data_IF_868565849634
#
_entry.id   IF_868565849634
#
_cell.length_a   1.000
_cell.length_b   1.000
_cell.length_c   1.000
_cell.angle_alpha   90.00
_cell.angle_beta   90.00
_cell.angle_gamma   90.00
#
_symmetry.space_group_name_H-M   'P 1'
#
loop_
_entity.id
_entity.type
_entity.pdbx_description
1 polymer ?
#
# COMPACT_ATOMS: atom_id res chain seq x y z
N UNK A 1 -11.29 -4.31 -13.14
CA UNK A 1 -10.22 -3.15 -12.97
C UNK A 1 -10.50 -1.96 -13.35
N UNK A 2 -11.14 -2.12 -14.59
CA UNK A 2 -11.27 -0.86 -15.95
C UNK A 2 -11.95 0.17 -15.12
N UNK A 3 -13.44 -1.02 -14.77
CA UNK A 3 -14.47 0.09 -14.04
C UNK A 3 -14.10 0.94 -12.93
N UNK A 4 -13.28 0.19 -12.38
CA UNK A 4 -12.74 0.84 -10.67
C UNK A 4 -12.28 2.49 -11.45
N UNK A 5 -10.95 2.06 -12.50
CA UNK A 5 -10.30 2.81 -12.94
C UNK A 5 -10.99 4.04 -13.83
N UNK A 6 -11.96 4.00 -14.10
CA UNK A 6 -12.77 4.68 -14.93
C UNK A 6 -13.52 5.76 -13.99
N UNK A 7 -13.61 5.46 -12.97
CA UNK A 7 -14.34 6.13 -12.09
C UNK A 7 -14.16 7.75 -11.19
N UNK A 8 -12.72 8.22 -11.66
CA UNK A 8 -12.40 8.87 -10.88
C UNK A 8 -12.28 9.36 -9.69
N UNK A 9 -11.86 7.88 -8.85
CA UNK A 9 -12.42 7.64 -7.35
C UNK A 9 -10.67 7.33 -6.69
N UNK A 10 -10.36 8.37 -6.08
CA UNK A 10 -8.97 8.78 -5.55
C UNK A 10 -9.42 7.14 -3.93
N UNK A 11 -10.23 7.16 -3.35
CA UNK A 11 -10.68 5.87 -2.58
C UNK A 11 -10.57 4.57 -3.73
N UNK A 12 -10.91 4.59 -4.26
CA UNK A 12 -10.89 3.45 -5.16
C UNK A 12 -8.90 2.66 -5.74
N UNK A 13 -8.72 4.07 -5.94
CA UNK A 13 -7.14 3.72 -6.87
C UNK A 13 -6.17 3.66 -5.33
N UNK A 14 -6.11 3.70 -4.70
CA UNK A 14 -4.84 3.94 -3.63
C UNK A 14 -5.33 2.23 -2.86
N UNK A 15 -6.62 2.11 -2.68
CA UNK A 15 -6.99 0.20 -2.45
C UNK A 15 -7.02 -0.31 -3.30
N UNK A 16 -8.01 -0.75 -4.53
CA UNK A 16 -7.77 -2.03 -5.25
C UNK A 16 -6.92 -1.99 -6.30
N UNK A 17 -6.71 -0.58 -6.62
CA UNK A 17 -5.83 -0.38 -8.02
C UNK A 17 -4.52 -0.70 -7.62
N UNK A 18 -4.12 -0.13 -6.74
CA UNK A 18 -2.91 -0.70 -5.92
C UNK A 18 -2.03 -1.55 -6.13
N UNK A 19 -3.09 -2.81 -5.00
CA UNK A 19 -3.10 -4.42 -4.96
C UNK A 19 -2.70 -4.61 -6.51
N UNK A 20 -4.02 -4.24 -7.37
CA UNK A 20 -3.73 -5.28 -8.49
C UNK A 20 -2.90 -4.63 -9.61
N UNK A 21 -2.51 -3.76 -9.34
CA UNK A 21 -0.98 -3.44 -10.06
C UNK A 21 0.25 -3.96 -9.43
N UNK A 22 0.28 -4.15 -7.83
CA UNK A 22 1.69 -4.55 -6.83
C UNK A 22 1.57 -6.05 -7.69
N UNK A 23 0.46 -6.64 -7.83
CA UNK A 23 0.68 -8.51 -8.13
C UNK A 23 1.20 -8.72 -9.68
N UNK A 24 0.70 -7.51 -10.80
CA UNK A 24 0.96 -7.69 -11.92
C UNK A 24 2.45 -7.12 -11.90
N UNK A 25 2.60 -6.20 -11.36
CA UNK A 25 4.06 -5.79 -11.60
C UNK A 25 5.14 -7.20 -10.46
N UNK A 26 4.73 -7.57 -9.68
CA UNK A 26 4.98 -8.75 -9.00
C UNK A 26 5.80 -9.75 -9.84
N UNK A 27 3.84 -9.98 -10.63
CA UNK A 27 4.28 -11.42 -11.87
C UNK A 27 5.43 -11.15 -12.86
N UNK A 28 5.47 -10.04 -13.31
CA UNK A 28 6.34 -9.03 -14.46
C UNK A 28 7.72 -9.63 -13.86
N UNK A 29 8.09 -8.90 -12.49
CA UNK A 29 9.43 -9.02 -11.87
C UNK A 29 10.16 -10.67 -11.91
N UNK A 30 8.92 -11.51 -11.81
CA UNK A 30 9.63 -12.84 -12.16
C UNK A 30 9.49 -13.70 -13.15
N UNK A 31 8.79 -13.21 -13.97
CA UNK A 31 8.49 -13.78 -15.33
C UNK A 31 9.13 -13.08 -16.64
N UNK A 32 9.55 -11.98 -16.50
CA UNK A 32 9.58 -10.75 -17.28
C UNK A 32 8.77 -10.78 -18.67
N UNK A 33 7.59 -11.60 -18.11
CA UNK A 33 6.34 -11.11 -19.21
C UNK A 33 6.05 -9.38 -18.97
N UNK A 34 6.15 -8.73 -20.37
CA UNK A 34 5.97 -7.26 -20.29
C UNK A 34 4.16 -7.27 -20.95
N UNK A 35 3.67 -7.97 -20.70
CA UNK A 35 2.42 -7.83 -20.96
C UNK A 35 1.88 -8.00 -20.16
N UNK A 36 2.14 -8.01 -18.36
CA UNK A 36 1.79 -7.76 -17.60
C UNK A 36 1.84 -6.02 -17.08
N UNK A 37 3.07 -5.40 -17.76
CA UNK A 37 2.91 -4.51 -17.43
C UNK A 37 2.26 -3.34 -18.47
N UNK A 38 2.14 -4.16 -19.89
CA UNK A 38 0.78 -3.51 -20.52
C UNK A 38 -0.65 -3.59 -19.73
N UNK A 39 -1.22 -4.18 -19.43
CA UNK A 39 -2.26 -4.23 -18.52
C UNK A 39 -1.99 -3.36 -17.12
N UNK A 40 -0.72 -2.97 -16.40
CA UNK A 40 -0.95 -2.28 -15.73
C UNK A 40 -1.29 -0.68 -16.31
N UNK A 41 -0.12 -0.52 -17.98
CA UNK A 41 -0.54 1.00 -18.61
C UNK A 41 -2.20 0.72 -18.77
N UNK A 42 -3.13 0.23 -19.09
CA UNK A 42 -4.11 -0.29 -19.58
C UNK A 42 -4.85 0.47 -18.42
N UNK A 43 -4.70 0.02 -17.07
CA UNK A 43 -5.12 0.69 -16.15
C UNK A 43 -4.61 2.33 -15.82
N UNK A 44 -3.09 2.24 -15.95
CA UNK A 44 -2.70 3.56 -14.97
C UNK A 44 -3.11 5.18 -16.40
N UNK A 45 -3.32 4.36 -17.58
CA UNK A 45 -3.36 5.66 -18.56
C UNK A 45 -5.48 5.94 -18.37
N UNK A 46 -6.07 5.01 -17.97
CA UNK A 46 -7.36 4.93 -17.92
C UNK A 46 -7.37 6.01 -16.24
N UNK A 47 -6.70 5.86 -15.30
CA UNK A 47 -6.45 7.21 -14.23
C UNK A 47 -6.18 8.17 -14.84
N UNK A 48 -4.92 8.01 -15.73
CA UNK A 48 -4.34 9.34 -16.09
C UNK A 48 -5.67 10.15 -16.52
N UNK A 49 -6.49 9.57 -17.86
CA UNK A 49 -7.52 10.35 -18.44
C UNK A 49 -8.65 10.81 -17.30
N UNK A 50 -8.70 10.79 -15.90
CA UNK A 50 -9.57 11.26 -14.97
C UNK A 50 -8.47 12.45 -14.23
N UNK A 51 -7.63 12.84 -14.13
CA UNK A 51 -6.89 13.73 -14.04
C UNK A 51 -7.59 15.31 -13.67
N UNK A 52 -7.83 16.21 -13.01
CA UNK A 52 -8.56 17.42 -13.34
C UNK A 52 -8.07 18.74 -12.54
N UNK A 53 -8.12 19.52 -12.91
CA UNK A 53 -7.76 20.53 -11.74
C UNK A 53 -9.23 21.15 -11.71
N UNK A 54 -9.93 20.99 -10.44
CA UNK A 54 -10.93 20.97 -9.89
C UNK A 54 -11.93 20.31 -9.06
N UNK A 55 -12.77 20.19 -8.55
CA UNK A 55 -14.08 19.68 -7.98
C UNK A 55 -14.93 19.68 -8.51
N UNK A 56 -15.99 18.46 -8.06
CA UNK A 56 -17.35 18.15 -8.69
C UNK A 56 -17.89 19.22 -8.79
N UNK A 57 -18.76 19.67 -9.60
CA UNK A 57 -19.92 20.43 -10.01
C UNK A 57 -19.23 21.80 -9.92
N UNK A 58 -18.35 22.13 -10.31
CA UNK A 58 -17.77 23.57 -10.63
C UNK A 58 -17.53 24.49 -9.30
N UNK A 59 -17.80 23.26 -8.09
CA UNK A 59 -17.58 24.12 -6.42
C UNK A 59 -16.02 25.04 -6.70
N UNK A 60 -15.94 26.60 -6.77
CA UNK A 60 -15.41 27.11 -6.84
C UNK A 60 -15.24 28.01 -5.20
N UNK A 61 -14.32 27.57 -4.21
CA UNK A 61 -14.55 28.31 -2.96
C UNK A 61 -13.93 27.62 -1.85
N UNK A 62 -13.22 28.19 -0.87
CA UNK A 62 -12.06 27.46 0.41
C UNK A 62 -12.71 26.85 1.24
N UNK A 63 -12.22 25.99 1.64
CA UNK A 63 -12.96 24.94 2.28
C UNK A 63 -11.39 25.03 3.43
N UNK A 64 -12.01 25.22 4.56
CA UNK A 64 -11.15 24.42 5.42
C UNK A 64 -10.82 23.27 5.33
N UNK A 65 -9.61 22.57 5.41
CA UNK A 65 -9.40 21.46 5.23
C UNK A 65 -8.13 21.03 6.43
N UNK A 66 -8.71 20.52 7.72
CA UNK A 66 -8.19 20.65 8.95
C UNK A 66 -7.51 21.83 9.16
N UNK A 67 -6.95 21.58 10.59
CA UNK A 67 -6.27 22.70 11.33
C UNK A 67 -4.83 22.97 10.11
N UNK A 68 -4.45 22.06 9.45
CA UNK A 68 -3.37 22.20 9.67
C UNK A 68 -2.83 22.61 7.92
N UNK A 69 -3.84 22.56 7.24
CA UNK A 69 -3.65 23.08 5.47
C UNK A 69 -4.50 24.69 5.32
N UNK A 70 -5.07 24.95 6.09
CA UNK A 70 -5.65 26.20 6.42
C UNK A 70 -7.10 25.92 4.90
N UNK A 71 -7.34 27.08 4.46
CA UNK A 71 -8.26 27.11 3.90
C UNK A 71 -8.07 26.72 2.49
N UNK A 72 -8.47 25.68 1.43
CA UNK A 72 -7.70 25.64 0.23
C UNK A 72 -8.97 25.78 -0.55
N UNK A 73 -8.57 27.02 -1.85
CA UNK A 73 -9.53 26.63 -2.92
C UNK A 73 -9.27 26.31 -4.35
N UNK A 74 -9.97 26.32 -5.24
CA UNK A 74 -9.35 25.35 -6.46
C UNK A 74 -10.50 26.13 -7.74
N UNK A 75 -10.27 26.24 -9.16
CA UNK A 75 -8.74 25.08 -9.39
C UNK A 75 -7.53 26.12 -9.23
N UNK A 76 -6.65 25.48 -8.86
CA UNK A 76 -5.49 26.07 -8.24
C UNK A 76 -4.37 25.99 -9.01
N UNK A 77 -4.61 25.13 -10.42
CA UNK A 77 -3.16 24.94 -11.43
C UNK A 77 -2.66 23.38 -11.10
N UNK A 78 -3.06 22.61 -10.09
CA UNK A 78 -2.68 21.65 -9.86
C UNK A 78 -3.59 20.19 -10.48
N UNK A 79 -2.94 19.20 -11.29
CA UNK A 79 -3.79 18.16 -11.61
C UNK A 79 -4.19 17.57 -10.45
N UNK A 80 -5.61 16.56 -10.44
CA UNK A 80 -5.60 15.44 -9.47
C UNK A 80 -6.87 14.98 -9.38
N UNK A 81 -6.81 13.85 -8.77
CA UNK A 81 -8.09 12.71 -8.46
C UNK A 81 -9.14 13.33 -7.60
N UNK A 82 -10.57 12.94 -7.53
CA UNK A 82 -11.36 13.72 -6.67
C UNK A 82 -11.93 12.01 -5.55
N UNK A 83 -11.92 12.34 -4.75
CA UNK A 83 -12.11 11.52 -3.43
C UNK A 83 -13.89 10.80 -3.78
N UNK A 84 -14.71 10.06 -3.88
CA UNK A 84 -15.38 9.67 -3.89
C UNK A 84 -16.16 8.47 -2.97
N UNK A 85 -15.51 8.40 -1.88
CA UNK A 85 -16.29 8.13 -0.82
C UNK A 85 -17.10 8.70 -0.23
N UNK A 86 -17.58 7.82 0.64
CA UNK A 86 -19.43 8.44 1.35
C UNK A 86 -19.07 9.01 2.69
N UNK A 87 -19.59 10.07 2.64
CA UNK A 87 -20.45 10.50 3.85
C UNK A 87 -19.29 11.36 4.69
N UNK A 88 -18.21 12.10 3.74
CA UNK A 88 -16.64 12.54 4.25
C UNK A 88 -17.01 14.40 3.75
N UNK A 89 -16.42 15.06 4.26
CA UNK A 89 -15.89 16.46 4.04
C UNK A 89 -15.17 15.99 2.78
N UNK A 90 -14.39 15.29 2.63
CA UNK A 90 -13.46 15.05 0.63
C UNK A 90 -14.13 14.80 0.21
N UNK A 91 -15.62 14.41 0.20
CA UNK A 91 -16.44 13.98 -1.40
C UNK A 91 -16.44 14.88 -2.06
N UNK A 92 -16.13 14.37 -3.35
CA UNK A 92 -15.68 15.24 -4.59
C UNK A 92 -14.79 16.29 -4.81
N UNK A 93 -13.55 16.21 -3.86
CA UNK A 93 -12.48 17.14 -3.66
C UNK A 93 -11.04 16.28 -3.70
N UNK A 94 -9.59 16.93 -3.65
CA UNK A 94 -8.38 16.60 -3.74
C UNK A 94 -8.35 16.99 -2.43
N UNK A 95 -8.48 16.38 -1.22
CA UNK A 95 -8.13 16.63 -0.07
C UNK A 95 -7.96 15.88 0.87
N UNK A 96 -8.24 14.61 0.24
CA UNK A 96 -8.50 13.38 1.32
C UNK A 96 -6.78 13.03 1.44
N UNK A 97 -5.84 13.93 2.70
CA UNK A 97 -4.50 13.70 2.21
C UNK A 97 -4.15 12.05 2.49
N UNK A 98 -4.93 11.09 3.51
CA UNK A 98 -4.80 10.02 3.89
C UNK A 98 -4.63 8.73 2.72
N UNK A 99 -5.38 9.05 1.55
CA UNK A 99 -5.99 8.21 0.56
C UNK A 99 -5.20 8.48 -0.80
N UNK A 100 -5.04 10.16 -0.76
CA UNK A 100 -3.75 10.60 -1.50
C UNK A 100 -2.55 9.96 -1.33
N UNK A 101 -1.95 10.22 0.08
CA UNK A 101 -0.54 8.85 0.11
C UNK A 101 -0.86 7.11 -0.40
N UNK A 102 -1.53 7.11 -0.43
CA UNK A 102 -2.22 5.53 -0.96
C UNK A 102 -1.83 5.58 -2.49
N UNK A 103 -2.43 6.67 -3.27
CA UNK A 103 -2.10 6.55 -4.44
C UNK A 103 -1.34 6.91 -5.11
N UNK A 104 -0.60 7.80 -4.54
CA UNK A 104 0.62 8.47 -5.09
C UNK A 104 2.33 7.70 -4.71
N UNK A 105 2.20 7.34 -3.83
CA UNK A 105 2.92 5.44 -3.55
C UNK A 105 3.06 4.67 -4.47
N UNK A 106 1.24 4.38 -4.78
CA UNK A 106 1.49 3.46 -5.80
C UNK A 106 1.59 3.59 -6.96
N UNK A 107 1.28 4.96 -7.44
CA UNK A 107 1.96 5.86 -9.09
C UNK A 107 3.39 6.08 -8.73
N UNK A 108 3.52 6.29 -8.16
CA UNK A 108 5.96 6.31 -7.97
C UNK A 108 6.06 4.88 -7.95
N UNK A 109 5.36 3.85 -7.46
CA UNK A 109 5.77 2.41 -8.22
C UNK A 109 5.78 1.89 -9.69
N UNK A 110 4.60 2.28 -10.16
CA UNK A 110 4.21 2.07 -11.70
C UNK A 110 4.89 3.29 -12.24
N UNK A 111 5.44 4.42 -12.29
CA UNK A 111 6.27 5.20 -12.85
C UNK A 111 7.80 4.29 -12.62
N UNK A 112 8.02 4.20 -11.61
CA UNK A 112 9.30 3.43 -11.83
C UNK A 112 9.46 2.04 -12.56
N UNK A 113 8.21 1.43 -12.32
CA UNK A 113 8.25 0.09 -13.36
C UNK A 113 8.25 0.45 -14.70
N UNK A 114 7.50 1.48 -15.08
CA UNK A 114 8.21 1.96 -16.27
C UNK A 114 9.14 2.61 -17.03
N UNK A 115 10.03 2.94 -16.00
CA UNK A 115 11.16 3.68 -16.15
C UNK A 115 12.81 2.77 -16.24
N UNK A 116 12.25 1.76 -15.48
CA UNK A 116 13.20 0.49 -15.23
C UNK A 116 12.99 -0.29 -16.75
N UNK A 117 11.81 -0.45 -17.06
CA UNK A 117 11.77 -1.37 -18.53
C UNK A 117 11.91 0.16 -19.70
N UNK A 118 11.75 1.02 -19.43
CA UNK A 118 11.99 1.97 -20.94
C UNK A 118 12.43 1.97 -22.21
N UNK A 119 13.65 1.02 -22.08
CA UNK A 119 14.28 0.50 -23.13
C UNK A 119 13.97 -0.92 -23.69
N UNK A 120 13.00 -1.04 -23.74
CA UNK A 120 12.40 -2.16 -23.57
C UNK A 120 11.14 -2.35 -24.72
N UNK A 121 10.67 -3.62 -25.78
CA UNK A 121 9.75 -3.16 -26.81
C UNK A 121 8.59 -3.78 -25.79
N UNK A 122 7.50 -2.94 -25.66
CA UNK A 122 6.13 -3.49 -25.43
C UNK A 122 5.64 -4.16 -26.49
N UNK A 123 5.23 -5.67 -26.10
CA UNK A 123 4.31 -6.00 -27.03
C UNK A 123 2.96 -5.99 -27.46
N UNK A 124 2.41 -4.37 -26.97
CA UNK A 124 1.11 -3.70 -27.06
C UNK A 124 1.92 -2.06 -27.97
N UNK A 125 3.31 -1.88 -28.18
CA UNK A 125 3.54 -0.75 -28.59
C UNK A 125 3.30 0.44 -27.73
N UNK A 126 3.80 0.30 -26.11
CA UNK A 126 3.32 1.36 -25.29
C UNK A 126 4.89 1.87 -25.30
N UNK A 127 5.25 3.39 -25.41
CA UNK A 127 6.28 4.07 -24.83
C UNK A 127 6.20 4.09 -23.68
N UNK A 128 7.18 3.05 -22.93
CA UNK A 128 7.25 3.09 -21.30
C UNK A 128 7.86 4.25 -20.84
N UNK A 129 9.13 5.00 -21.85
CA UNK A 129 9.31 5.79 -21.76
C UNK A 129 8.65 7.42 -20.96
N UNK A 130 7.82 7.78 -22.06
CA UNK A 130 6.84 8.55 -22.17
C UNK A 130 5.85 8.45 -20.80
N UNK A 131 5.12 7.17 -20.67
CA UNK A 131 5.08 6.95 -19.70
C UNK A 131 5.54 7.33 -18.22
N UNK A 132 6.72 6.82 -17.89
CA UNK A 132 7.58 7.38 -17.06
C UNK A 132 7.97 9.11 -16.96
N UNK A 133 8.14 9.70 -18.11
CA UNK A 133 8.51 10.80 -17.91
C UNK A 133 6.68 11.92 -17.52
N UNK A 134 6.18 11.45 -17.95
CA UNK A 134 4.90 11.47 -17.62
C UNK A 134 4.15 11.56 -16.23
N UNK A 135 4.39 10.42 -15.52
CA UNK A 135 4.28 9.97 -13.95
C UNK A 135 4.62 10.76 -13.17
N UNK A 136 6.37 10.95 -13.73
CA UNK A 136 7.34 11.92 -12.66
C UNK A 136 6.67 13.31 -12.88
N UNK A 137 6.66 14.22 -13.60
CA UNK A 137 6.20 15.52 -14.20
C UNK A 137 4.93 15.18 -13.04
N UNK A 138 3.83 14.72 -12.87
CA UNK A 138 2.61 14.77 -12.30
C UNK A 138 3.53 14.49 -10.76
N UNK A 139 3.91 13.45 -10.33
CA UNK A 139 4.02 13.48 -9.11
C UNK A 139 4.76 14.75 -8.30
N UNK A 140 5.55 15.37 -9.21
CA UNK A 140 6.49 16.44 -8.85
C UNK A 140 5.64 17.55 -8.90
N UNK A 141 5.01 18.01 -10.02
CA UNK A 141 4.45 19.16 -10.67
C UNK A 141 3.00 19.66 -10.28
N UNK A 142 2.48 18.25 -9.78
CA UNK A 142 1.56 18.54 -10.09
C UNK A 142 0.72 18.37 -7.82
N UNK A 143 1.16 16.85 -7.61
CA UNK A 143 0.91 15.76 -6.49
C UNK A 143 1.75 16.83 -5.22
N UNK A 144 3.01 16.62 -5.60
CA UNK A 144 3.77 16.79 -4.47
C UNK A 144 4.03 18.51 -4.16
N UNK A 145 3.92 19.47 -5.39
CA UNK A 145 3.91 21.06 -5.64
C UNK A 145 2.30 21.34 -4.46
N UNK A 146 1.22 20.54 -5.19
CA UNK A 146 -0.21 20.97 -4.11
C UNK A 146 -0.01 20.73 -3.16
N UNK A 147 0.97 19.98 -2.11
CA UNK A 147 0.89 19.73 -0.64
C UNK A 147 1.77 20.83 -0.51
N UNK A 148 2.79 21.04 -1.03
CA UNK A 148 3.58 21.94 -0.39
C UNK A 148 2.88 23.87 -0.93
N UNK A 149 2.62 23.79 -1.68
CA UNK A 149 1.44 24.86 -1.60
C UNK A 149 0.60 25.43 -0.39
N UNK A 150 -0.25 23.63 -0.20
CA UNK A 150 -1.27 24.18 0.60
C UNK A 150 -0.69 23.83 2.37
N UNK A 151 0.41 23.24 2.31
CA UNK A 151 0.93 23.40 4.01
C UNK A 151 2.52 24.20 4.14
N UNK A 152 2.94 24.70 5.15
CA UNK A 152 3.64 24.90 5.82
C UNK A 152 4.56 24.21 5.29
N UNK A 153 5.13 22.59 5.53
CA UNK A 153 5.80 21.68 5.31
C UNK A 153 7.22 22.26 4.52
N UNK A 154 8.05 22.43 4.75
CA UNK A 154 9.37 22.52 4.06
C UNK A 154 9.95 21.46 3.13
N UNK A 155 10.20 21.29 1.59
CA UNK A 155 11.23 20.63 1.11
C UNK A 155 12.16 19.73 1.85
N UNK A 156 12.53 18.68 1.75
CA UNK A 156 12.22 17.18 0.87
C UNK A 156 10.78 16.82 1.93
N UNK A 157 10.90 17.02 3.05
CA UNK A 157 9.71 16.90 3.78
C UNK A 157 8.65 16.56 3.31
N UNK A 158 7.68 15.75 3.15
CA UNK A 158 6.02 15.86 3.74
C UNK A 158 5.14 15.24 4.82
N UNK A 159 5.25 15.54 5.36
CA UNK A 159 5.50 15.44 6.98
C UNK A 159 3.72 15.35 7.47
N UNK A 160 2.67 15.60 6.50
CA UNK A 160 1.55 15.86 6.26
C UNK A 160 0.64 14.18 6.96
N UNK A 161 1.65 13.14 6.57
CA UNK A 161 0.86 11.72 7.31
C UNK A 161 1.97 11.61 8.26
N UNK A 162 1.12 10.76 9.59
CA UNK A 162 1.96 9.88 10.82
C UNK A 162 1.76 9.06 10.38
N UNK A 163 3.08 8.22 11.47
CA UNK A 163 3.03 6.84 11.38
C UNK A 163 1.58 6.02 12.02
N UNK A 164 1.03 6.87 12.69
CA UNK A 164 -0.13 5.57 13.38
C UNK A 164 -1.27 5.67 11.94
N UNK A 165 -0.81 6.06 11.08
CA UNK A 165 -1.48 5.65 9.68
C UNK A 165 -0.69 4.77 8.72
N UNK A 166 -0.48 3.59 9.30
CA UNK A 166 1.05 2.84 8.94
C UNK A 166 0.97 2.51 7.37
N UNK A 167 -0.27 2.35 6.71
CA UNK A 167 -0.43 2.02 5.57
C UNK A 167 -0.12 2.87 4.98
N UNK A 168 -0.65 4.22 4.76
CA UNK A 168 -0.42 5.45 4.15
C UNK A 168 0.67 6.17 4.49
N UNK A 169 1.39 5.73 5.31
CA UNK A 169 2.65 6.27 6.15
C UNK A 169 3.83 5.57 4.84
N UNK A 170 3.56 3.94 4.93
CA UNK A 170 4.43 2.92 3.86
C UNK A 170 4.37 3.96 2.78
N UNK A 171 3.27 3.92 1.84
CA UNK A 171 3.00 4.55 0.72
C UNK A 171 3.55 6.00 0.49
N UNK A 172 4.00 6.72 1.56
CA UNK A 172 4.81 7.82 1.47
C UNK A 172 6.11 7.19 1.39
N UNK A 173 6.61 6.51 2.30
CA UNK A 173 8.08 5.63 2.02
C UNK A 173 8.12 5.13 0.43
N UNK A 174 7.28 4.75 -0.31
CA UNK A 174 7.36 4.23 -1.59
C UNK A 174 7.44 5.35 -2.34
N UNK A 175 6.49 6.41 -2.19
CA UNK A 175 6.62 7.11 -2.87
C UNK A 175 7.77 7.91 -2.98
N UNK A 176 8.39 8.86 -1.38
CA UNK A 176 9.86 9.09 -1.78
C UNK A 176 11.07 7.93 -2.75
N UNK A 177 10.70 6.69 -1.91
CA UNK A 177 11.52 5.94 -2.61
C UNK A 177 12.08 6.25 -4.10
N UNK A 178 10.67 5.60 -4.50
CA UNK A 178 11.19 5.78 -5.98
C UNK A 178 11.06 6.63 -7.08
N UNK A 179 10.60 8.26 -6.65
CA UNK A 179 10.93 9.59 -7.07
C UNK A 179 12.48 9.19 -6.91
N UNK A 180 12.96 9.33 -5.87
CA UNK A 180 14.32 9.63 -5.76
C UNK A 180 15.18 8.51 -6.63
N UNK A 181 14.60 7.46 -6.78
CA UNK A 181 15.33 6.03 -7.49
C UNK A 181 15.31 6.99 -8.70
N UNK A 182 14.10 7.01 -9.20
CA UNK A 182 14.03 7.59 -10.52
C UNK A 182 15.25 8.66 -10.93
N UNK A 183 15.27 9.62 -10.33
CA UNK A 183 16.21 11.28 -10.36
C UNK A 183 17.42 10.72 -9.95
N UNK A 184 18.03 9.50 -9.20
CA UNK A 184 19.17 9.44 -9.42
C UNK A 184 19.95 8.29 -10.74
N UNK A 185 18.64 7.36 -10.76
CA UNK A 185 19.13 7.40 -12.29
C UNK A 185 19.15 8.24 -13.35
N UNK A 186 19.05 9.34 -13.59
CA UNK A 186 19.03 10.71 -14.32
C UNK A 186 20.24 11.17 -13.45
N UNK A 187 21.04 11.41 -12.88
CA UNK A 187 22.08 11.62 -12.02
C UNK A 187 21.62 12.95 -11.51
N UNK A 188 19.71 13.66 -10.98
CA UNK A 188 19.46 14.31 -10.41
C UNK A 188 20.37 14.80 -9.44
N UNK A 189 20.41 15.75 -8.65
CA UNK A 189 20.67 16.22 -7.31
C UNK A 189 19.71 16.13 -5.89
N UNK A 190 18.56 16.63 -6.66
CA UNK A 190 17.21 16.12 -6.08
C UNK A 190 17.25 15.12 -5.26
N UNK A 191 17.49 13.99 -6.04
CA UNK A 191 17.66 12.37 -5.67
C UNK A 191 17.96 12.18 -4.16
N UNK A 192 18.91 12.58 -3.66
CA UNK A 192 19.56 12.70 -2.44
C UNK A 192 18.62 13.16 -1.18
N UNK A 193 17.57 14.03 -1.20
CA UNK A 193 16.70 14.53 -0.34
C UNK A 193 15.98 14.12 -0.45
N UNK A 194 14.97 12.90 -1.42
CA UNK A 194 13.77 12.13 -1.56
C UNK A 194 14.41 10.70 -1.02
N UNK A 195 15.47 10.18 -0.92
CA UNK A 195 15.96 9.04 -0.65
C UNK A 195 16.10 9.39 0.68
N UNK A 196 16.72 9.85 1.49
CA UNK A 196 16.46 10.29 2.97
C UNK A 196 15.18 10.43 3.43
N UNK A 197 14.31 11.11 3.06
CA UNK A 197 13.32 11.17 3.11
C UNK A 197 12.69 9.75 3.43
N UNK A 198 12.39 8.91 2.31
CA UNK A 198 12.45 7.47 2.76
C UNK A 198 12.97 6.78 3.31
N UNK A 199 13.85 6.64 3.95
CA UNK A 199 14.90 6.35 5.27
C UNK A 199 13.97 6.83 6.28
N UNK A 200 14.46 8.19 6.54
CA UNK A 200 13.69 8.71 7.77
C UNK A 200 12.04 8.28 8.25
N UNK A 201 11.52 7.98 6.97
CA UNK A 201 10.30 7.00 7.24
C UNK A 201 10.30 5.79 7.68
N UNK A 202 11.06 4.84 6.83
CA UNK A 202 11.06 3.92 7.15
C UNK A 202 11.68 3.55 8.56
N UNK A 203 12.71 3.83 9.00
CA UNK A 203 13.27 4.05 10.13
C UNK A 203 12.32 4.56 11.68
N UNK A 204 11.49 5.28 11.02
CA UNK A 204 10.03 5.64 11.93
C UNK A 204 9.17 4.68 12.15
N UNK A 205 9.48 3.85 11.38
CA UNK A 205 8.24 2.02 11.74
C UNK A 205 8.96 1.27 12.49
N UNK A 206 10.62 1.16 13.03
CA UNK A 206 10.93 0.53 13.80
C UNK A 206 11.37 1.17 15.17
N UNK A 207 11.86 2.22 15.24
CA UNK A 207 12.60 2.42 15.84
C UNK A 207 11.82 3.91 16.85
N UNK A 208 10.54 4.01 16.33
CA UNK A 208 9.65 5.10 17.08
C UNK A 208 9.02 3.97 17.92
N UNK A 209 9.25 3.97 19.45
CA UNK A 209 8.67 2.80 20.16
C UNK A 209 7.04 2.65 20.41
N UNK A 210 6.62 1.38 20.71
CA UNK A 210 5.38 2.07 21.17
C UNK A 210 4.80 1.78 22.60
N UNK A 211 4.17 2.86 22.94
CA UNK A 211 3.74 2.96 24.31
C UNK A 211 2.44 2.68 24.47
N UNK A 212 2.15 1.97 25.01
CA UNK A 212 0.50 1.50 26.27
C UNK A 212 0.22 3.10 26.18
N UNK A 213 -1.29 3.51 25.66
CA UNK A 213 -1.99 4.74 25.87
C UNK A 213 -1.40 6.21 25.51
N UNK A 214 0.10 5.58 24.33
CA UNK A 214 0.20 7.27 23.74
C UNK A 214 -0.20 6.79 22.91
N UNK A 215 1.06 8.26 21.49
CA UNK A 215 1.00 7.78 20.14
C UNK A 215 1.27 6.38 19.67
N UNK A 216 0.46 5.80 18.68
CA UNK A 216 1.13 4.77 18.49
C UNK A 216 2.19 4.79 17.63
N UNK A 217 3.30 3.28 18.34
CA UNK A 217 4.70 3.62 17.97
C UNK A 217 4.87 2.74 16.97
N UNK A 218 6.00 2.16 16.56
CA UNK A 218 6.30 1.21 15.04
C UNK A 218 5.90 0.01 15.69
N UNK A 219 6.49 -1.07 14.85
CA UNK A 219 7.02 -2.67 15.43
C UNK A 219 6.95 -2.73 16.76
N UNK A 220 6.30 -3.87 17.13
CA UNK A 220 7.12 -4.40 18.07
C UNK A 220 6.58 -5.86 18.16
N UNK A 221 7.68 -6.59 18.56
CA UNK A 221 8.47 -7.89 18.65
C UNK A 221 7.53 -8.54 19.80
N UNK A 222 6.92 -9.92 19.59
CA UNK A 222 6.23 -10.83 20.16
C UNK A 222 6.96 -12.24 19.96
N UNK A 223 6.74 -12.91 21.38
CA UNK A 223 7.27 -14.12 20.78
C UNK A 223 6.29 -15.07 20.87
N UNK A 224 6.18 -15.84 19.66
CA UNK A 224 5.14 -16.97 19.78
C UNK A 224 5.34 -18.12 19.43
N UNK A 225 4.74 -19.29 19.24
CA UNK A 225 5.47 -20.88 19.24
C UNK A 225 6.10 -20.87 17.55
N UNK A 226 5.70 -20.48 16.78
CA UNK A 226 6.67 -19.90 15.47
C UNK A 226 8.42 -19.54 15.39
N UNK A 227 8.69 -18.06 16.60
CA UNK A 227 9.38 -17.67 16.72
C UNK A 227 8.97 -16.46 17.32
N UNK A 228 9.81 -15.16 16.71
CA UNK A 228 9.67 -13.87 17.29
C UNK A 228 8.94 -13.61 16.35
N UNK A 229 8.28 -13.60 15.98
CA UNK A 229 6.59 -12.39 15.29
C UNK A 229 6.87 -10.64 15.69
N UNK A 230 6.39 -10.21 14.43
CA UNK A 230 5.76 -8.98 14.46
C UNK A 230 3.95 -8.48 14.35
N UNK A 231 3.84 -7.48 15.51
CA UNK A 231 2.39 -6.62 15.48
C UNK A 231 2.88 -5.41 16.20
N UNK A 232 1.66 -4.61 14.78
CA UNK A 232 1.81 -3.08 15.00
C UNK A 232 0.13 -2.81 15.00
N UNK A 233 0.55 -1.45 15.51
CA UNK A 233 -0.81 -0.34 16.12
C UNK A 233 -1.19 0.22 14.95
N UNK A 234 -2.72 0.70 14.90
CA UNK A 234 -2.83 1.70 14.00
C UNK A 234 -3.77 2.80 14.68
N UNK A 235 -3.17 3.88 14.62
CA UNK A 235 -4.65 4.87 15.05
C UNK A 235 -5.31 5.88 14.23
N UNK A 236 -6.38 5.40 14.68
CA UNK A 236 -7.71 6.03 14.31
C UNK A 236 -8.42 7.25 15.01
N UNK A 237 -7.30 8.27 15.13
CA UNK A 237 -7.98 9.87 16.10
C UNK A 237 -8.96 9.94 15.16
N UNK A 238 -10.16 9.83 14.93
CA UNK A 238 -11.01 10.31 14.19
C UNK A 238 -12.49 10.34 14.44
N UNK A 239 -12.80 9.29 13.85
CA UNK A 239 -14.71 8.74 14.08
C UNK A 239 -14.87 7.63 14.92
N UNK A 240 -14.17 7.28 15.63
CA UNK A 240 -15.41 6.36 16.98
C UNK A 240 -14.51 7.12 18.39
N UNK A 241 -15.03 7.08 19.18
CA UNK A 241 -14.59 7.64 20.23
C UNK A 241 -14.06 6.58 21.15
N UNK A 242 -12.73 6.49 20.65
CA UNK A 242 -11.11 5.29 20.67
C UNK A 242 -10.71 6.49 21.70
N UNK A 243 -11.09 6.64 23.10
CA UNK A 243 -9.83 7.02 23.98
C UNK A 243 -8.32 6.54 23.66
N UNK A 244 -8.09 7.88 24.29
CA UNK A 244 -5.84 7.20 23.73
C UNK A 244 -5.64 6.17 24.28
N UNK A 245 -6.43 5.34 25.46
CA UNK A 245 -6.28 4.28 26.08
C UNK A 245 -6.55 2.72 25.31
N UNK A 246 -7.38 2.97 24.12
CA UNK A 246 -7.28 2.01 23.12
C UNK A 246 -6.85 1.90 21.93
N UNK A 247 -5.56 1.63 21.78
CA UNK A 247 -4.88 1.09 20.91
C UNK A 247 -4.82 -0.06 20.09
N UNK A 248 -5.53 -0.36 19.40
CA UNK A 248 -5.92 -1.89 18.36
C UNK A 248 -4.43 -1.88 17.40
N UNK A 249 -4.83 -3.26 17.37
CA UNK A 249 -3.89 -3.79 16.14
C UNK A 249 -4.81 -3.39 14.66
N UNK A 250 -3.69 -3.10 13.81
CA UNK A 250 -4.31 -2.35 12.32
C UNK A 250 -4.92 -3.90 11.74
N UNK A 251 -6.05 -2.97 11.50
CA UNK A 251 -7.10 -4.01 10.93
C UNK A 251 -6.07 -4.95 9.46
N UNK A 252 -6.96 -6.37 9.02
CA UNK A 252 -6.69 -6.90 7.80
C UNK A 252 -6.78 -6.27 6.85
N UNK A 253 -7.56 -5.66 6.49
CA UNK A 253 -7.96 -4.79 5.65
C UNK A 253 -7.05 -3.71 5.20
N UNK A 254 -6.65 -3.41 6.15
CA UNK A 254 -4.94 -2.05 6.21
C UNK A 254 -3.77 -2.56 6.10
N UNK A 255 -3.62 -3.81 6.31
CA UNK A 255 -2.99 -4.86 6.73
C UNK A 255 -2.53 -4.95 5.31
N UNK A 256 -3.14 -5.25 4.46
CA UNK A 256 -3.16 -5.58 3.25
C UNK A 256 -2.30 -4.85 2.43
N UNK A 257 -2.61 -3.66 2.30
CA UNK A 257 -2.06 -2.24 1.59
C UNK A 257 -0.37 -2.20 2.42
N UNK A 258 -0.17 -2.19 3.11
CA UNK A 258 1.24 -2.33 4.10
C UNK A 258 1.79 -3.17 3.88
N UNK A 259 1.54 -4.45 3.88
CA UNK A 259 2.33 -5.71 3.67
C UNK A 259 2.65 -5.78 2.14
N UNK A 260 1.92 -4.95 0.58
CA UNK A 260 2.15 -5.20 -0.25
C UNK A 260 3.14 -3.84 -0.70
N UNK A 261 2.91 -2.73 0.27
CA UNK A 261 4.07 -2.01 0.59
C UNK A 261 5.35 -2.43 0.67
N UNK A 262 5.49 -3.35 1.81
CA UNK A 262 6.53 -3.91 2.21
C UNK A 262 7.33 -4.77 1.27
N UNK A 263 6.30 -5.89 0.46
CA UNK A 263 6.54 -6.66 -0.43
C UNK A 263 7.48 -5.85 -1.14
N UNK A 264 7.20 -4.61 -1.78
CA UNK A 264 7.85 -4.08 -2.98
C UNK A 264 9.46 -3.15 -2.35
N UNK A 265 9.29 -2.93 -1.33
CA UNK A 265 10.33 -2.06 -0.85
C UNK A 265 11.56 -3.11 -0.26
N UNK A 266 11.13 -4.78 -0.33
CA UNK A 266 11.98 -6.08 0.28
C UNK A 266 12.55 -5.86 -1.03
N UNK A 267 11.98 -6.20 -2.51
CA UNK A 267 12.62 -6.67 -3.50
C UNK A 267 12.90 -5.67 -4.02
N UNK A 268 12.70 -4.13 -3.99
CA UNK A 268 14.20 -2.95 -4.34
C UNK A 268 15.22 -3.00 -3.05
N UNK A 269 15.19 -3.89 -2.01
CA UNK A 269 16.25 -4.22 -1.14
C UNK A 269 16.39 -3.11 -0.67
N UNK A 270 15.28 -2.27 -0.27
CA UNK A 270 15.82 -1.27 0.59
C UNK A 270 15.74 -1.61 2.14
N UNK A 271 16.51 -0.84 2.41
CA UNK A 271 16.97 -0.53 4.06
C UNK A 271 16.23 -1.12 4.92
N UNK A 272 16.36 -1.78 5.87
CA UNK A 272 15.58 -2.57 7.04
C UNK A 272 14.53 -3.17 6.58
N UNK A 273 14.30 -3.18 5.31
CA UNK A 273 12.82 -4.56 4.36
C UNK A 273 13.62 -5.63 4.03
N UNK A 274 14.63 -6.68 5.36
CA UNK A 274 15.30 -7.52 4.63
C UNK A 274 14.80 -8.71 5.15
N UNK A 275 15.15 -9.84 4.73
CA UNK A 275 14.54 -11.36 5.44
C UNK A 275 14.37 -11.77 6.70
N UNK A 276 14.89 -10.57 7.66
CA UNK A 276 14.48 -11.12 9.03
C UNK A 276 13.31 -10.10 9.47
N UNK A 277 12.85 -9.14 8.94
CA UNK A 277 11.76 -8.33 9.16
C UNK A 277 10.70 -9.44 8.47
N UNK A 278 10.94 -9.89 7.12
CA UNK A 278 9.46 -10.14 6.22
C UNK A 278 9.41 -11.77 6.95
N UNK A 279 10.47 -12.46 7.77
CA UNK A 279 9.97 -14.04 8.52
C UNK A 279 9.34 -13.17 9.89
N UNK A 280 9.34 -12.16 10.62
CA UNK A 280 8.99 -11.69 11.62
C UNK A 280 7.49 -11.44 11.31
N UNK A 281 7.09 -10.67 10.00
CA UNK A 281 6.07 -10.38 9.79
C UNK A 281 5.12 -11.60 9.32
N UNK A 282 6.01 -12.39 8.68
CA UNK A 282 5.18 -13.68 8.06
C UNK A 282 4.68 -14.88 9.16
N UNK A 283 5.50 -14.66 10.52
CA UNK A 283 5.11 -15.15 11.65
C UNK A 283 3.90 -14.45 12.04
N UNK A 284 3.87 -13.47 12.40
CA UNK A 284 2.81 -12.70 12.70
C UNK A 284 1.28 -13.17 11.88
N UNK A 285 1.76 -12.87 10.67
CA UNK A 285 0.58 -13.37 9.35
C UNK A 285 -0.36 -14.58 9.95
N UNK A 286 1.28 -15.59 10.11
CA UNK A 286 0.64 -17.28 10.43
C UNK A 286 0.06 -17.57 11.83
N UNK A 287 0.75 -16.62 13.08
CA UNK A 287 0.13 -16.91 13.60
C UNK A 287 -1.36 -16.36 14.53
N UNK A 288 -1.55 -15.44 14.42
CA UNK A 288 -2.14 -14.09 14.98
C UNK A 288 -3.64 -13.85 13.71
N UNK A 289 -2.85 -13.42 12.11
CA UNK A 289 -4.43 -13.22 11.69
C UNK A 289 -5.15 -14.29 10.64
N UNK A 290 -3.99 -15.51 10.55
CA UNK A 290 -4.34 -16.76 10.00
C UNK A 290 -4.77 -17.96 11.13
N UNK A 291 -5.91 -17.12 12.04
CA UNK A 291 -6.37 -18.33 13.53
C UNK A 291 -7.31 -19.51 12.63
N UNK A 292 -7.26 -19.99 11.92
CA UNK A 292 -7.88 -21.27 11.47
C UNK A 292 -7.05 -22.47 10.49
N UNK A 293 -7.36 -23.54 10.83
CA UNK A 293 -6.31 -24.50 10.02
C UNK A 293 -7.06 -24.85 8.81
N UNK A 294 -8.76 -24.33 9.00
CA UNK A 294 -9.91 -24.67 8.07
C UNK A 294 -10.59 -23.26 7.33
N UNK A 295 -10.22 -22.61 6.14
CA UNK A 295 -11.08 -21.62 5.53
C UNK A 295 -12.82 -21.63 5.23
N UNK A 296 -13.69 -23.15 5.74
CA UNK A 296 -14.63 -23.24 5.52
C UNK A 296 -15.53 -23.33 6.66
N UNK A 297 -14.53 -23.58 8.08
CA UNK A 297 -15.55 -23.57 9.20
C UNK A 297 -15.95 -22.43 9.77
N UNK A 298 -15.90 -21.15 8.85
CA UNK A 298 -17.09 -19.83 8.92
C UNK A 298 -16.44 -19.27 8.02
N UNK A 299 -17.77 -18.17 7.64
CA UNK A 299 -17.54 -16.95 6.69
C UNK A 299 -16.54 -16.28 6.52
N UNK A 300 -16.25 -16.43 8.24
CA UNK A 300 -14.91 -15.28 8.45
C UNK A 300 -13.96 -15.56 8.87
N UNK A 301 -12.72 -16.51 8.01
CA UNK A 301 -12.19 -17.48 9.05
C UNK A 301 -10.67 -17.14 9.77
N UNK A 302 -10.68 -15.33 9.41
CA UNK A 302 -9.44 -15.07 9.82
C UNK A 302 -9.61 -14.11 10.77
N UNK A 303 -8.66 -13.57 11.68
CA UNK A 303 -8.75 -12.92 12.68
C UNK A 303 -9.11 -11.31 11.62
N UNK A 304 -9.68 -10.02 12.98
CA UNK A 304 -9.73 -8.70 12.48
C UNK A 304 -8.71 -8.18 12.02
N UNK A 305 -7.07 -8.10 12.85
CA UNK A 305 -6.20 -6.97 12.76
C UNK A 305 -5.45 -7.87 13.01
N UNK A 306 -3.64 -7.60 12.84
CA UNK A 306 -2.26 -7.99 12.81
C UNK A 306 -1.86 -8.36 14.52
N UNK A 307 -2.93 -8.32 15.33
CA UNK A 307 -2.35 -8.59 16.87
C UNK A 307 -3.03 -9.90 17.32
N UNK A 308 -4.67 -10.39 16.27
CA UNK A 308 -5.27 -11.29 16.33
C UNK A 308 -6.31 -10.74 17.04
N UNK A 309 -7.27 -11.82 16.89
CA UNK A 309 -8.90 -10.62 18.01
C UNK A 309 -8.44 -11.03 19.75
N UNK A 310 -7.25 -11.43 19.93
CA UNK A 310 -7.25 -11.16 21.40
C UNK A 310 -6.54 -10.22 21.96
N UNK A 311 -5.81 -9.47 20.88
CA UNK A 311 -4.67 -8.61 20.95
C UNK A 311 -3.09 -9.38 21.24
N UNK A 312 -2.01 -8.76 21.04
CA UNK A 312 -0.79 -9.22 21.32
C UNK A 312 0.22 -8.18 21.75
N UNK A 313 1.29 -8.18 22.70
CA UNK A 313 2.35 -7.33 22.85
C UNK A 313 1.67 -5.93 23.76
N UNK A 314 0.30 -6.03 24.00
CA UNK A 314 -0.31 -4.74 25.03
C UNK A 314 -0.85 -3.97 24.26
N UNK A 315 -1.09 -4.56 22.64
CA UNK A 315 -1.85 -3.63 21.61
C UNK A 315 -3.30 -4.78 21.59
N UNK A 316 -4.31 -3.97 21.31
CA UNK A 316 -5.79 -4.79 21.49
C UNK A 316 -6.11 -5.64 20.19
N UNK A 317 -7.07 -6.44 20.29
CA UNK A 317 -7.26 -6.99 19.24
C UNK A 317 -8.02 -5.68 18.67
N UNK A 318 -8.68 -5.78 17.15
CA UNK A 318 -9.47 -5.15 16.23
C UNK A 318 -11.07 -5.07 16.47
N UNK A 319 -11.23 -4.76 17.77
CA UNK A 319 -13.13 -4.77 17.97
C UNK A 319 -14.37 -3.68 16.97
N UNK A 320 -13.66 -2.77 16.46
CA UNK A 320 -14.53 -2.02 15.41
C UNK A 320 -14.40 -2.66 14.27
N UNK A 321 -14.15 -3.55 13.74
CA UNK A 321 -13.77 -4.44 12.49
C UNK A 321 -14.44 -5.86 12.71
N UNK A 322 -15.34 -6.25 11.83
CA UNK A 322 -15.23 -7.95 11.72
C UNK A 322 -14.17 -8.36 11.28
N UNK A 323 -14.15 -9.79 11.55
CA UNK A 323 -13.21 -10.46 10.60
C UNK A 323 -13.48 -10.84 9.24
N UNK A 324 -11.97 -11.12 9.10
CA UNK A 324 -11.75 -11.18 7.17
C UNK A 324 -12.22 -12.31 6.55
N UNK A 325 -12.67 -12.10 6.32
CA UNK A 325 -13.13 -13.31 4.58
C UNK A 325 -12.23 -13.99 4.27
N UNK A 326 -12.43 -15.38 3.32
CA UNK A 326 -11.56 -15.89 2.52
C UNK A 326 -11.61 -14.86 0.77
N UNK A 327 -12.93 -14.26 0.49
CA UNK A 327 -12.06 -12.96 -0.27
C UNK A 327 -11.41 -12.06 -0.25
N UNK A 328 -11.37 -11.71 0.89
CA UNK A 328 -10.98 -10.57 1.60
C UNK A 328 -9.52 -10.98 1.27
N UNK A 329 -9.19 -12.41 1.89
CA UNK A 329 -7.41 -13.12 1.49
C UNK A 329 -7.43 -12.87 -0.17
N UNK A 330 -8.07 -13.45 -0.80
CA UNK A 330 -7.90 -13.82 -2.09
C UNK A 330 -7.58 -12.28 -2.85
N UNK A 331 -7.49 -11.35 -2.35
CA UNK A 331 -7.66 -9.89 -2.65
C UNK A 331 -6.18 -9.40 -1.93
N UNK A 332 -5.26 -9.73 -1.65
CA UNK A 332 -4.49 -9.37 -0.49
C UNK A 332 -3.17 -10.40 -0.89
N UNK A 333 -1.79 -9.43 -0.67
CA UNK A 333 -0.49 -9.81 -0.94
C UNK A 333 0.13 -11.14 0.17
N UNK A 334 -1.00 -11.84 0.83
CA UNK A 334 -0.90 -12.71 2.15
C UNK A 334 -0.14 -13.88 1.74
N UNK A 335 -0.43 -14.30 0.54
CA UNK A 335 0.26 -15.52 -0.39
C UNK A 335 1.50 -15.46 -0.34
N UNK A 336 2.19 -14.10 -1.12
CA UNK A 336 3.53 -13.91 -1.36
C UNK A 336 4.41 -14.01 0.17
N UNK A 337 3.83 -13.66 1.62
CA UNK A 337 4.62 -14.24 2.53
C UNK A 337 5.16 -15.28 3.03
N UNK A 338 4.22 -16.57 2.38
CA UNK A 338 4.64 -17.76 2.52
C UNK A 338 6.51 -17.94 2.05
N UNK A 339 6.78 -17.14 1.18
CA UNK A 339 8.05 -17.32 1.11
C UNK A 339 9.25 -17.27 1.99
N UNK A 340 8.72 -16.46 3.13
CA UNK A 340 9.26 -16.27 4.77
C UNK A 340 8.84 -17.36 5.73
N UNK A 341 7.67 -18.46 5.64
CA UNK A 341 7.17 -19.03 6.11
C UNK A 341 7.45 -20.57 6.64
N UNK A 342 8.55 -20.37 7.70
CA UNK A 342 8.34 -21.81 7.51
C UNK A 342 8.25 -22.99 8.45
N UNK A 343 6.63 -22.66 9.17
CA UNK A 343 5.06 -23.31 9.22
C UNK A 343 4.93 -23.75 8.47
N UNK A 344 5.08 -23.71 6.79
CA UNK A 344 4.00 -24.08 5.70
C UNK A 344 2.74 -23.16 5.61
N UNK A 345 2.21 -22.73 6.84
CA UNK A 345 0.48 -22.74 6.82
C UNK A 345 0.09 -21.82 6.31
N UNK A 346 0.66 -20.52 5.81
CA UNK A 346 -0.10 -19.59 4.48
C UNK A 346 -0.02 -20.21 4.06
N UNK A 347 1.23 -21.14 3.27
CA UNK A 347 1.09 -22.08 1.60
C UNK A 347 -0.50 -22.50 1.78
N UNK A 348 -0.31 -23.40 2.87
CA UNK A 348 -1.93 -24.38 3.04
C UNK A 348 -2.80 -24.13 3.11
N UNK A 349 -3.07 -22.89 3.74
CA UNK A 349 -4.43 -21.72 3.72
C UNK A 349 -4.69 -21.19 2.81
N UNK A 350 -3.58 -20.75 2.14
CA UNK A 350 -3.59 -20.03 0.56
C UNK A 350 -4.25 -21.20 -0.46
N UNK A 351 -4.13 -22.37 -0.41
CA UNK A 351 -4.62 -23.55 -1.50
C UNK A 351 -5.77 -23.51 -1.15
N UNK A 352 -6.47 -23.63 0.44
CA UNK A 352 -8.10 -23.54 0.69
C UNK A 352 -8.32 -22.08 -0.01
N UNK A 353 -8.38 -21.18 0.44
CA UNK A 353 -8.87 -19.89 -0.42
C UNK A 353 -9.09 -19.95 -1.79
N UNK A 354 -7.74 -20.40 -2.60
CA UNK A 354 -7.88 -20.71 -4.26
C UNK A 354 -9.29 -21.54 -4.28
N UNK A 355 -9.28 -22.49 -3.86
CA UNK A 355 -10.08 -23.66 -3.56
C UNK A 355 -11.73 -23.00 -3.80
N UNK A 356 -11.68 -22.09 -2.65
CA UNK A 356 -13.14 -22.10 -2.07
C UNK A 356 -13.25 -20.31 -3.11
N UNK A 357 -12.31 -19.39 -3.37
CA UNK A 357 -12.73 -18.28 -4.40
C UNK A 357 -12.94 -18.53 -5.56
N UNK A 358 -11.77 -19.41 -6.57
CA UNK A 358 -11.37 -19.11 -7.72
C UNK A 358 -12.58 -20.42 -8.04
N UNK A 359 -13.69 -20.12 -8.97
CA UNK A 359 -13.88 -21.77 -9.80
C UNK A 359 -13.46 -22.44 -10.76
N UNK A 360 -12.38 -21.67 -11.39
CA UNK A 360 -11.21 -22.44 -12.06
C UNK A 360 -9.93 -22.09 -11.73
N UNK A 361 -9.03 -22.95 -10.96
CA UNK A 361 -7.78 -22.91 -10.30
C UNK A 361 -6.94 -22.59 -11.04
N UNK A 362 -6.95 -23.21 -12.99
CA UNK A 362 -5.99 -23.18 -13.89
C UNK A 362 -6.20 -21.29 -14.69
N UNK A 363 -7.10 -20.85 -13.94
CA UNK A 363 -7.48 -19.62 -14.90
C UNK A 363 -8.27 -19.03 -13.41
N UNK A 364 -7.66 -18.68 -12.91
CA UNK A 364 -8.01 -17.74 -11.77
C UNK A 364 -8.81 -16.15 -12.24
N UNK A 365 -9.59 -15.59 -11.66
CA UNK A 365 -10.11 -14.13 -12.13
C UNK A 365 -9.22 -13.13 -10.81
N UNK A 366 -9.19 -13.66 -10.34
CA UNK A 366 -7.69 -12.37 -9.21
C UNK A 366 -6.64 -12.89 -9.64
N UNK A 367 -5.93 -11.90 -9.79
CA UNK A 367 -4.10 -12.25 -9.92
C UNK A 367 -3.44 -12.51 -9.05
N UNK A 368 -3.52 -12.10 -7.68
CA UNK A 368 -3.32 -12.33 -6.60
C UNK A 368 -2.64 -13.35 -6.00
N UNK A 369 -3.34 -14.50 -5.87
CA UNK A 369 -2.81 -15.58 -5.33
C UNK A 369 -1.82 -16.27 -6.40
N UNK A 370 -2.21 -16.15 -7.54
CA UNK A 370 -1.33 -16.78 -8.78
C UNK A 370 -0.39 -15.76 -8.98
N UNK A 371 -0.30 -14.86 -8.83
CA UNK A 371 1.43 -13.82 -9.00
C UNK A 371 2.09 -14.09 -7.52
N UNK A 372 1.39 -14.17 -6.46
CA UNK A 372 2.12 -14.63 -4.84
C UNK A 372 2.73 -16.30 -5.22
N UNK A 373 1.61 -17.06 -5.83
CA UNK A 373 2.23 -18.55 -5.67
C UNK A 373 3.11 -18.89 -6.52
N UNK A 374 3.54 -17.69 -7.75
CA UNK A 374 4.64 -17.60 -9.13
C UNK A 374 5.75 -17.01 -7.84
N UNK A 375 5.54 -16.29 -7.20
CA UNK A 375 6.80 -15.77 -6.68
C UNK A 375 7.42 -16.82 -5.72
N UNK A 376 6.71 -17.30 -5.01
CA UNK A 376 6.88 -18.24 -3.69
C UNK A 376 7.66 -19.39 -4.61
N UNK A 377 7.35 -19.90 -5.66
CA UNK A 377 7.87 -20.93 -6.36
C UNK A 377 9.39 -20.98 -6.72
N UNK A 378 9.69 -19.54 -6.90
CA UNK A 378 11.00 -19.01 -7.67
C UNK A 378 11.78 -18.42 -6.21
N UNK A 379 11.46 -17.81 -5.71
CA UNK A 379 12.19 -17.62 -4.69
C UNK A 379 12.39 -19.06 -3.75
N UNK A 380 11.69 -19.98 -3.49
CA UNK A 380 11.95 -21.10 -2.85
C UNK A 380 13.11 -22.09 -3.74
N UNK A 381 13.37 -21.73 -4.99
CA UNK A 381 14.12 -22.50 -5.13
C UNK A 381 15.49 -21.92 -5.63
N UNK A 382 15.98 -20.82 -5.64
CA UNK A 382 17.25 -20.38 -4.95
C UNK A 382 17.86 -20.27 -3.63
N UNK A 383 16.93 -20.97 -2.30
CA UNK A 383 16.98 -21.27 -1.60
C UNK A 383 18.00 -22.80 -1.25
N UNK A 384 17.46 -23.49 -2.30
CA UNK A 384 18.81 -25.45 -2.60
C UNK A 384 19.42 -25.17 -2.84
#
# INVERSE_FOLDING_TARGET
MQQRAARDDSYDFGRWLFQYNSALLLGMRISGDLRLLDEVDLVAQTMRAQLRDGWCGGRSGGVEVNVRYGTVSVPDGYLNFRWRGEHSLHHCRDTADLDEGLIHGHLALVMYAYHANRHLESPSGIDYGERAEFWLDYLRNHFEAKWRGRSSTRWPAMDFIDAKFCHTYLQMTLFHYFVGKRLQDDGSEDAGPYLRQALRLSDGMFDVPYIPGEQPGGFVDVQTPLGEAVVYSFGAPGDVDVTPTHLEGCAMTYARYMLASVLNLRLESFSRWDDDIMTKIARGLAHFMLDTDDVTERSEPFAAGVAGDEGAAGIAGTEYRTRSSAADFNLAPFAAFAAWDSSGRIADLTLQVLEEEEPDQDRPEQVFIAASMLFVATVSTDRR
#
